data_IF_548251823569
#
_entry.id   IF_548251823569
#
_cell.length_a   1.000
_cell.length_b   1.000
_cell.length_c   1.000
_cell.angle_alpha   90.00
_cell.angle_beta   90.00
_cell.angle_gamma   90.00
#
_symmetry.space_group_name_H-M   'P 1'
#
loop_
_entity.id
_entity.type
_entity.pdbx_description
1 polymer ?
#
# COMPACT_ATOMS: atom_id res chain seq x y z
N UNK A 1 9.33 -4.76 -17.22
CA UNK A 1 9.24 -3.52 -16.21
C UNK A 1 10.04 -4.12 -14.94
N UNK A 2 10.77 -3.45 -14.60
CA UNK A 2 12.14 -3.36 -13.68
C UNK A 2 11.30 -2.90 -12.24
N UNK A 3 10.60 -3.63 -11.72
CA UNK A 3 9.83 -3.24 -10.15
C UNK A 3 11.27 -2.42 -8.92
N UNK A 4 12.45 -3.03 -9.40
CA UNK A 4 12.98 -2.72 -8.33
C UNK A 4 13.47 -1.32 -8.17
N UNK A 5 12.87 -0.65 -9.14
CA UNK A 5 13.46 0.86 -8.83
C UNK A 5 12.51 1.47 -8.14
N UNK A 6 11.14 1.22 -7.96
CA UNK A 6 10.18 2.18 -7.59
C UNK A 6 9.30 1.71 -6.15
N UNK A 7 10.34 0.60 -5.56
CA UNK A 7 10.01 -0.04 -4.17
C UNK A 7 10.14 1.28 -3.27
N UNK A 8 11.07 2.38 -3.12
CA UNK A 8 10.94 3.15 -2.21
C UNK A 8 10.43 4.74 -2.25
N UNK A 9 9.17 4.67 -3.41
CA UNK A 9 8.36 5.59 -3.27
C UNK A 9 7.08 5.25 -3.57
N UNK A 10 6.86 4.12 -3.82
CA UNK A 10 5.57 3.31 -3.55
C UNK A 10 4.91 2.96 -2.89
N UNK A 11 6.05 2.62 -1.31
CA UNK A 11 5.79 2.18 -0.33
C UNK A 11 4.79 3.04 0.81
N UNK A 12 5.09 4.55 0.91
CA UNK A 12 4.62 5.05 1.30
C UNK A 12 3.08 5.89 0.52
N UNK A 13 3.10 6.25 -0.24
CA UNK A 13 1.58 5.86 -0.90
C UNK A 13 1.24 4.59 -1.04
N UNK A 14 1.20 3.20 -1.02
CA UNK A 14 0.56 1.61 -0.82
C UNK A 14 0.20 2.16 0.40
N UNK A 15 0.36 3.26 1.53
CA UNK A 15 0.21 2.62 2.83
C UNK A 15 -0.67 3.72 3.07
N UNK A 16 -0.21 4.99 3.07
CA UNK A 16 -0.94 6.42 3.38
C UNK A 16 -2.33 6.48 2.08
N UNK A 17 -2.45 5.93 0.65
CA UNK A 17 -3.69 5.97 0.16
C UNK A 17 -4.76 4.73 0.44
N UNK A 18 -4.52 3.69 0.61
CA UNK A 18 -5.78 2.84 1.19
C UNK A 18 -5.80 3.11 2.84
N UNK A 19 -4.88 3.59 3.47
CA UNK A 19 -5.31 4.13 5.04
C UNK A 19 -6.42 5.23 4.86
N UNK A 20 -6.25 6.33 4.26
CA UNK A 20 -7.26 7.49 3.35
C UNK A 20 -8.28 6.94 3.02
N UNK A 21 -8.25 5.95 1.70
CA UNK A 21 -9.83 5.64 1.80
C UNK A 21 -10.40 4.81 2.35
N UNK A 22 -9.89 3.91 3.49
CA UNK A 22 -10.58 3.09 4.58
C UNK A 22 -11.52 4.19 5.52
N UNK A 23 -10.79 5.14 6.00
CA UNK A 23 -10.83 6.38 6.84
C UNK A 23 -11.94 6.88 6.62
N UNK A 24 -12.14 7.18 5.15
CA UNK A 24 -13.20 7.85 4.29
C UNK A 24 -14.14 7.75 4.29
N UNK A 25 -14.14 5.47 4.69
CA UNK A 25 -15.15 4.78 4.06
C UNK A 25 -15.95 4.93 2.47
N UNK A 26 -14.54 5.18 1.69
CA UNK A 26 -15.22 4.59 0.11
C UNK A 26 -15.21 3.64 -0.50
N UNK A 27 -14.98 2.44 0.39
CA UNK A 27 -15.56 1.21 -0.27
C UNK A 27 -14.29 0.32 0.17
N UNK A 28 -14.17 -1.28 0.27
CA UNK A 28 -13.48 -2.30 0.60
C UNK A 28 -12.51 -2.10 -0.26
N UNK A 29 -11.43 -2.79 0.80
CA UNK A 29 -9.74 -3.15 0.09
C UNK A 29 -9.98 -4.65 0.57
N UNK A 30 -8.96 -4.95 -0.95
CA UNK A 30 -8.29 -6.43 -1.46
C UNK A 30 -7.10 -6.36 -1.19
N UNK A 31 -6.69 -7.59 -0.76
CA UNK A 31 -5.22 -7.82 -0.76
C UNK A 31 -4.03 -8.82 0.53
N UNK A 32 -3.18 -8.25 0.86
CA UNK A 32 -2.53 -8.55 1.79
C UNK A 32 -2.45 -7.08 3.07
N UNK A 33 -1.86 -7.30 3.88
CA UNK A 33 -1.76 -6.45 5.48
C UNK A 33 -0.80 -5.80 4.64
N UNK A 34 -0.76 -4.18 4.54
CA UNK A 34 0.05 -3.23 3.81
C UNK A 34 0.68 -2.98 5.16
N UNK A 35 2.71 -2.40 5.48
CA UNK A 35 3.34 -2.25 6.37
C UNK A 35 2.81 -0.95 6.64
N UNK A 36 3.03 -0.47 7.86
CA UNK A 36 2.83 1.08 8.40
C UNK A 36 3.82 1.82 8.09
N UNK A 37 4.10 2.55 7.02
CA UNK A 37 5.29 3.11 6.33
C UNK A 37 4.71 4.93 5.80
N UNK A 38 3.97 4.91 5.97
CA UNK A 38 3.26 6.32 6.09
C UNK A 38 4.17 7.51 6.44
N UNK A 39 5.03 7.70 6.68
CA UNK A 39 6.33 8.85 6.68
C UNK A 39 6.58 9.53 5.64
N UNK A 40 7.05 10.53 5.42
CA UNK A 40 7.36 11.40 3.92
C UNK A 40 9.09 11.50 4.47
N UNK A 41 9.83 11.22 3.51
CA UNK A 41 11.23 11.17 3.10
C UNK A 41 11.80 12.24 2.68
N UNK A 42 12.87 12.93 2.92
CA UNK A 42 13.82 14.02 2.56
C UNK A 42 15.28 13.17 1.93
N UNK A 43 15.31 13.24 0.68
CA UNK A 43 16.22 12.42 -0.33
C UNK A 43 17.89 13.34 0.07
N UNK A 44 18.90 12.66 0.77
CA UNK A 44 19.99 13.03 1.04
C UNK A 44 21.66 12.09 -0.04
N UNK A 45 21.73 12.98 -0.94
CA UNK A 45 23.09 12.47 -1.64
C UNK A 45 24.39 12.66 -0.63
N UNK A 46 24.79 11.74 -0.29
CA UNK A 46 25.61 10.99 0.21
C UNK A 46 27.51 11.27 -0.25
N UNK A 47 27.94 10.90 0.12
CA UNK A 47 29.68 11.10 -0.48
C UNK A 47 30.20 10.86 -1.96
N UNK A 48 29.50 9.65 -1.92
CA UNK A 48 29.08 9.06 -3.46
C UNK A 48 27.99 9.90 -4.00
N UNK A 49 27.86 10.40 -5.14
CA UNK A 49 27.06 11.09 -5.25
C UNK A 49 25.93 10.22 -6.02
N UNK A 50 26.71 9.08 -6.58
CA UNK A 50 25.58 8.11 -7.30
C UNK A 50 24.34 7.30 -5.90
N UNK A 51 24.92 7.79 -4.55
CA UNK A 51 24.38 7.29 -3.60
C UNK A 51 23.28 7.87 -2.62
N UNK A 52 22.04 7.69 -2.38
CA UNK A 52 20.82 8.50 -2.03
C UNK A 52 20.38 7.87 -1.12
N UNK A 53 19.92 8.30 0.15
CA UNK A 53 19.33 8.34 1.34
C UNK A 53 17.88 8.84 1.75
N UNK A 54 16.83 8.27 1.84
CA UNK A 54 15.86 9.02 2.62
C UNK A 54 15.56 8.95 3.86
N UNK A 55 15.65 10.12 4.55
CA UNK A 55 15.88 10.58 5.95
C UNK A 55 14.23 10.73 6.23
N UNK A 56 13.33 9.94 6.78
CA UNK A 56 12.16 10.36 7.41
C UNK A 56 12.03 11.68 8.47
N UNK A 57 11.36 12.65 7.62
CA UNK A 57 11.09 13.80 8.33
C UNK A 57 9.69 14.33 8.69
N UNK A 58 8.92 14.07 7.73
CA UNK A 58 7.43 14.60 8.22
C UNK A 58 6.86 12.87 8.49
N UNK A 59 6.12 12.72 9.62
CA UNK A 59 5.00 11.62 9.92
C UNK A 59 3.80 12.34 9.45
N UNK A 60 2.25 11.63 8.89
CA UNK A 60 1.62 11.79 9.30
C UNK A 60 0.25 11.57 10.37
N UNK A 61 -0.62 12.12 10.26
CA UNK A 61 -1.68 11.19 11.76
C UNK A 61 -2.76 11.12 10.87
N UNK A 62 -3.33 9.89 11.68
CA UNK A 62 -4.81 9.75 11.25
C UNK A 62 -5.68 10.47 11.36
N UNK A 63 -7.44 10.74 11.24
CA UNK A 63 -7.92 11.59 11.94
C UNK A 63 -8.51 11.36 13.77
N UNK A 64 -8.03 10.46 14.23
CA UNK A 64 -7.76 10.54 15.90
C UNK A 64 -6.87 11.34 16.30
N UNK A 65 -5.71 12.02 15.57
CA UNK A 65 -4.83 12.76 15.59
C UNK A 65 -3.16 11.72 16.48
N UNK A 66 -3.43 10.70 16.36
CA UNK A 66 -1.92 9.84 16.38
C UNK A 66 -1.47 9.59 15.21
N UNK A 67 -0.09 8.87 15.15
CA UNK A 67 0.94 8.61 13.82
C UNK A 67 0.51 7.46 13.17
N UNK A 68 0.48 7.46 11.71
CA UNK A 68 0.00 6.08 10.74
C UNK A 68 1.51 5.76 10.75
N UNK A 69 2.48 5.82 10.98
CA UNK A 69 3.71 5.01 11.30
C UNK A 69 3.52 4.01 11.97
N UNK A 70 4.18 2.82 11.82
CA UNK A 70 3.99 1.24 12.14
C UNK A 70 2.49 0.93 12.62
N UNK A 71 1.64 1.34 12.57
CA UNK A 71 0.33 1.24 12.59
C UNK A 71 -0.06 0.24 10.75
N UNK A 72 -0.04 -0.80 10.83
CA UNK A 72 0.17 -1.88 10.17
C UNK A 72 -1.74 -2.10 9.60
N UNK A 73 -1.89 -1.03 7.95
CA UNK A 73 -3.47 -1.86 7.52
C UNK A 73 -3.95 -3.38 7.14
N UNK A 74 -4.61 -3.43 7.67
CA UNK A 74 -5.29 -4.90 7.50
C UNK A 74 -6.57 -4.67 6.39
N UNK A 75 -6.58 -5.29 5.16
CA UNK A 75 -7.61 -5.30 3.79
C UNK A 75 -9.22 -5.55 4.97
N UNK A 76 -9.98 -5.40 4.36
CA UNK A 76 -11.42 -6.24 4.49
C UNK A 76 -11.46 -7.16 3.94
N UNK A 77 -10.94 -7.84 3.07
CA UNK A 77 -10.73 -8.70 2.33
C UNK A 77 -9.52 -8.97 2.11
N UNK A 78 -8.33 -10.44 2.99
CA UNK A 78 -7.37 -11.20 2.63
C UNK A 78 -7.09 -11.72 2.25
N UNK A 79 -6.30 -11.80 0.85
CA UNK A 79 -5.94 -12.29 -0.45
C UNK A 79 -4.87 -12.53 -1.00
N UNK A 80 -3.88 -13.14 -0.78
CA UNK A 80 -2.80 -13.41 -1.32
C UNK A 80 -2.39 -14.26 -3.08
N UNK A 81 -1.86 -13.58 -3.34
CA UNK A 81 -1.58 -13.90 -5.29
C UNK A 81 -0.53 -15.28 -4.70
N UNK A 82 -0.77 -16.53 -5.28
CA UNK A 82 0.05 -17.39 -5.61
C UNK A 82 1.15 -17.64 -6.41
N UNK A 83 2.36 -17.24 -6.53
CA UNK A 83 3.22 -16.92 -7.45
C UNK A 83 2.96 -17.87 -8.79
N UNK A 84 2.62 -19.01 -9.03
CA UNK A 84 2.59 -19.53 -9.91
C UNK A 84 1.04 -19.43 -11.02
N UNK A 85 0.22 -19.16 -10.29
CA UNK A 85 -1.14 -18.60 -10.76
C UNK A 85 -0.55 -17.17 -11.17
N UNK A 86 -0.18 -16.52 -10.56
CA UNK A 86 0.16 -15.36 -10.99
C UNK A 86 1.15 -15.17 -12.29
N UNK A 87 2.11 -15.98 -12.44
CA UNK A 87 2.73 -16.37 -13.84
C UNK A 87 2.25 -16.51 -14.91
N UNK A 88 1.14 -17.82 -14.45
CA UNK A 88 -0.22 -18.25 -15.67
C UNK A 88 -1.43 -17.17 -16.11
N UNK A 89 -0.70 -15.98 -15.42
CA UNK A 89 -1.72 -14.75 -15.61
C UNK A 89 -2.92 -14.77 -14.79
N UNK A 90 -2.93 -15.17 -13.89
CA UNK A 90 -4.17 -15.36 -12.85
C UNK A 90 -4.09 -14.06 -11.75
N UNK A 91 -4.83 -13.09 -11.21
CA UNK A 91 -4.22 -11.78 -10.55
C UNK A 91 -5.62 -12.53 -9.50
N UNK A 92 -5.32 -13.50 -8.28
CA UNK A 92 -6.63 -13.82 -7.66
C UNK A 92 -7.06 -12.36 -6.81
N UNK A 93 -6.43 -11.11 -6.44
CA UNK A 93 -6.71 -10.48 -5.91
C UNK A 93 -7.84 -9.44 -6.73
N UNK A 94 -7.56 -9.50 -8.39
CA UNK A 94 -8.05 -8.70 -8.70
C UNK A 94 -9.43 -9.59 -9.21
N UNK A 95 -9.64 -10.58 -9.33
CA UNK A 95 -10.41 -11.65 -9.16
C UNK A 95 -11.26 -11.03 -7.69
N UNK A 96 -11.22 -11.32 -6.81
CA UNK A 96 -11.77 -11.08 -5.66
C UNK A 96 -12.53 -9.42 -5.75
N UNK A 97 -12.02 -9.04 -5.56
CA UNK A 97 -12.10 -7.56 -5.86
C UNK A 97 -13.47 -7.66 -6.86
N UNK A 98 -13.40 -8.23 -8.18
CA UNK A 98 -14.29 -8.52 -8.85
C UNK A 98 -15.49 -8.67 -8.36
N UNK A 99 -15.48 -9.87 -7.58
CA UNK A 99 -16.69 -10.69 -7.06
C UNK A 99 -17.10 -9.90 -6.10
N UNK A 100 -16.63 -9.02 -5.09
CA UNK A 100 -16.94 -8.10 -4.14
C UNK A 100 -17.96 -6.73 -4.84
N UNK A 101 -17.21 -6.34 -6.16
CA UNK A 101 -18.36 -5.24 -6.43
C UNK A 101 -19.65 -6.34 -7.09
N UNK A 102 -19.31 -7.27 -7.95
CA UNK A 102 -20.25 -7.45 -8.15
C UNK A 102 -21.61 -8.01 -6.90
N UNK A 103 -21.29 -8.41 -6.34
CA UNK A 103 -21.94 -8.56 -4.85
C UNK A 103 -22.69 -7.61 -4.61
N UNK A 104 -21.92 -6.37 -4.50
CA UNK A 104 -22.63 -5.32 -4.31
C UNK A 104 -23.49 -5.01 -5.20
N UNK A 105 -23.70 -4.99 -6.54
CA UNK A 105 -24.76 -4.44 -7.09
C UNK A 105 -25.90 -5.65 -7.14
N UNK A 106 -25.59 -6.55 -6.74
CA UNK A 106 -26.60 -7.37 -7.03
C UNK A 106 -27.93 -7.00 -5.22
N UNK A 107 -26.89 -6.39 -4.60
CA UNK A 107 -27.84 -5.88 -3.34
C UNK A 107 -28.69 -4.83 -3.95
#
# INVERSE_FOLDING_TARGET
>A
RDWSSDVCSSDLDAHCFPTAYKALGLGETVGMQVPGTCTAVWWERLQDPELVFGIPEVGYLDLAGDFTENKHLDPDHEVDNDPALEAAGRDQQLERAVEVLLDRLRR
#
